data_IF_086998835802
#
_entry.id   IF_086998835802
#
_cell.length_a   1.000
_cell.length_b   1.000
_cell.length_c   1.000
_cell.angle_alpha   90.00
_cell.angle_beta   90.00
_cell.angle_gamma   90.00
#
_symmetry.space_group_name_H-M   'P 1'
#
loop_
_entity.id
_entity.type
_entity.pdbx_description
1 polymer ?
#
# COMPACT_ATOMS: atom_id res chain seq x y z
N UNK A 1 11.41 -44.93 -1.11
CA UNK A 1 9.73 -44.32 -1.85
C UNK A 1 8.79 -44.03 -0.47
N UNK A 2 8.62 -44.24 0.70
CA UNK A 2 7.94 -43.95 1.64
C UNK A 2 8.27 -42.19 1.90
N UNK A 3 9.60 -41.47 1.88
CA UNK A 3 9.91 -39.98 2.10
C UNK A 3 8.97 -39.35 1.39
N UNK A 4 8.50 -39.68 0.27
CA UNK A 4 8.56 -38.59 -0.79
C UNK A 4 6.70 -38.82 -1.16
N UNK A 5 6.24 -39.61 0.32
CA UNK A 5 4.69 -39.14 0.56
C UNK A 5 3.94 -38.32 1.32
N UNK A 6 4.74 -37.66 2.14
CA UNK A 6 4.93 -37.16 3.20
C UNK A 6 4.76 -35.59 3.00
N UNK A 7 5.13 -35.18 1.67
CA UNK A 7 5.46 -33.70 1.76
C UNK A 7 4.25 -33.45 0.65
N UNK A 8 3.83 -34.47 0.25
CA UNK A 8 1.91 -34.50 -0.64
C UNK A 8 1.03 -34.08 0.16
N UNK A 9 1.14 -34.60 1.64
CA UNK A 9 -0.46 -34.49 2.81
C UNK A 9 0.18 -32.84 3.55
N UNK A 10 1.10 -32.18 3.40
CA UNK A 10 0.90 -30.95 4.14
C UNK A 10 1.14 -29.83 3.14
N UNK A 11 0.36 -29.85 1.71
CA UNK A 11 -0.22 -28.15 1.11
C UNK A 11 -1.60 -28.45 1.68
N UNK A 12 -1.99 -29.74 2.12
CA UNK A 12 -3.89 -29.87 1.98
C UNK A 12 -4.39 -29.31 2.99
N UNK A 13 -4.12 -28.53 3.91
CA UNK A 13 -4.49 -27.95 5.45
C UNK A 13 -4.16 -26.75 5.47
N UNK A 14 -3.85 -26.02 4.80
CA UNK A 14 -3.99 -24.67 4.80
C UNK A 14 -5.10 -23.31 3.77
N UNK A 15 -5.98 -24.07 3.58
CA UNK A 15 -7.30 -23.42 3.30
C UNK A 15 -8.56 -22.87 4.38
N UNK A 16 -7.25 -22.43 5.57
CA UNK A 16 -7.92 -21.47 6.38
C UNK A 16 -9.24 -20.57 5.93
N UNK A 17 -10.19 -20.39 5.84
CA UNK A 17 -11.23 -19.66 5.21
C UNK A 17 -10.40 -17.91 4.96
N UNK A 18 -10.51 -17.35 3.84
CA UNK A 18 -11.18 -15.85 3.90
C UNK A 18 -12.22 -15.83 4.23
N UNK A 19 -12.85 -15.18 5.61
CA UNK A 19 -14.01 -14.58 5.93
C UNK A 19 -14.41 -13.65 5.05
N UNK A 20 -15.26 -14.01 3.80
CA UNK A 20 -16.02 -13.20 2.87
C UNK A 20 -17.00 -12.09 3.84
N UNK A 21 -16.49 -11.00 4.34
CA UNK A 21 -17.07 -9.92 5.28
C UNK A 21 -18.27 -10.63 4.36
N UNK A 22 -19.48 -10.18 5.51
CA UNK A 22 -20.87 -10.26 4.79
C UNK A 22 -21.22 -8.97 4.11
N UNK A 23 -20.68 -8.37 3.53
CA UNK A 23 -21.03 -7.19 2.65
C UNK A 23 -22.53 -7.64 2.18
N UNK A 24 -23.86 -6.68 3.48
CA UNK A 24 -25.22 -6.86 2.91
C UNK A 24 -24.92 -5.99 2.04
N UNK A 25 -25.25 -6.05 0.84
CA UNK A 25 -26.00 -5.83 -0.29
C UNK A 25 -27.19 -5.16 0.06
N UNK A 26 -27.01 -4.00 1.13
CA UNK A 26 -27.84 -2.56 0.55
C UNK A 26 -27.85 -2.27 -0.63
N UNK A 27 -29.10 -2.43 -1.47
CA UNK A 27 -29.27 -1.98 -2.73
C UNK A 27 -29.29 -0.66 -3.06
N UNK A 28 -28.06 -0.18 -2.72
CA UNK A 28 -27.81 1.07 -3.11
C UNK A 28 -27.34 0.85 -5.15
N UNK A 29 -27.89 1.82 -5.47
CA UNK A 29 -27.57 1.82 -7.05
C UNK A 29 -26.54 2.16 -7.08
N UNK A 30 -25.34 1.08 -7.54
CA UNK A 30 -24.14 1.50 -7.42
C UNK A 30 -24.12 2.80 -9.13
N UNK A 31 -23.14 3.90 -7.98
CA UNK A 31 -22.85 4.92 -8.99
C UNK A 31 -21.75 4.19 -9.20
N UNK A 32 -21.63 4.04 -10.41
CA UNK A 32 -20.01 4.13 -11.13
C UNK A 32 -19.39 5.27 -10.81
N UNK A 33 -18.53 4.63 -9.58
CA UNK A 33 -17.17 5.55 -9.41
C UNK A 33 -15.78 5.47 -10.23
N UNK A 34 -15.82 6.27 -11.27
CA UNK A 34 -14.74 6.63 -12.41
C UNK A 34 -13.49 6.53 -11.48
N UNK A 35 -12.21 6.32 -11.35
CA UNK A 35 -11.05 6.42 -10.85
C UNK A 35 -10.05 6.26 -12.16
N UNK A 36 -9.48 7.75 -12.26
CA UNK A 36 -8.32 7.92 -13.02
C UNK A 36 -6.98 7.74 -12.57
N UNK A 37 -6.50 7.88 -13.66
CA UNK A 37 -4.66 7.86 -12.83
C UNK A 37 -4.54 9.83 -12.75
N UNK A 38 -4.36 9.72 -11.80
CA UNK A 38 -2.81 11.62 -11.30
C UNK A 38 -2.29 11.25 -12.01
N UNK A 39 -1.14 10.86 -11.66
CA UNK A 39 0.57 10.34 -11.60
C UNK A 39 0.82 8.70 -11.48
N UNK A 40 1.83 8.23 -12.24
CA UNK A 40 2.20 7.31 -12.14
C UNK A 40 3.95 7.47 -11.51
N UNK A 41 4.55 6.93 -10.52
CA UNK A 41 6.20 6.91 -10.40
C UNK A 41 6.69 5.94 -11.41
N UNK A 42 7.64 5.78 -11.30
CA UNK A 42 8.71 4.63 -12.06
C UNK A 42 8.53 3.47 -11.90
N UNK A 43 8.26 2.52 -12.40
CA UNK A 43 7.16 0.87 -12.17
C UNK A 43 8.65 0.05 -11.11
N UNK A 44 7.94 -0.09 -10.25
CA UNK A 44 8.94 -0.40 -8.87
C UNK A 44 9.17 0.29 -7.75
N UNK A 45 8.72 2.21 -7.67
CA UNK A 45 8.36 2.75 -6.79
C UNK A 45 7.19 2.31 -5.82
N UNK A 46 7.55 2.72 -4.76
CA UNK A 46 6.29 2.22 -3.79
C UNK A 46 5.95 3.77 -3.75
N UNK A 47 5.08 3.73 -3.31
CA UNK A 47 4.28 5.15 -2.60
C UNK A 47 3.95 4.77 -1.46
N UNK A 48 4.48 5.47 0.08
CA UNK A 48 4.67 4.98 1.10
C UNK A 48 3.66 6.10 2.51
N UNK A 49 3.13 7.30 1.84
CA UNK A 49 2.84 8.08 2.75
C UNK A 49 2.01 9.23 1.19
N UNK A 50 0.72 9.60 1.87
CA UNK A 50 0.32 10.80 1.26
C UNK A 50 -0.99 11.85 2.10
N UNK A 51 -0.49 13.01 1.93
CA UNK A 51 -1.27 14.20 2.26
C UNK A 51 -1.61 15.11 1.42
N UNK A 52 -3.39 15.73 1.68
CA UNK A 52 -3.49 16.46 1.16
C UNK A 52 -3.18 18.11 1.55
N UNK A 53 -2.66 18.79 0.79
CA UNK A 53 -2.62 20.38 1.26
C UNK A 53 -3.80 21.23 0.80
N UNK A 54 -3.59 22.42 1.87
CA UNK A 54 -4.40 23.12 1.67
C UNK A 54 -4.58 23.80 0.45
N UNK A 55 -4.02 24.03 -0.86
CA UNK A 55 -3.86 24.30 -2.19
C UNK A 55 -4.05 23.22 -2.69
N UNK A 56 -5.09 22.46 -2.49
CA UNK A 56 -5.21 21.42 -3.00
C UNK A 56 -4.59 20.08 -4.20
N UNK A 57 -3.19 20.59 -3.60
CA UNK A 57 -2.03 19.44 -3.93
C UNK A 57 -1.69 18.45 -3.23
N UNK A 58 -0.87 17.28 -3.61
CA UNK A 58 -0.83 15.99 -3.00
C UNK A 58 0.62 16.33 -2.49
N UNK A 59 1.00 15.26 -1.23
CA UNK A 59 2.39 15.77 -0.91
C UNK A 59 2.19 13.98 -0.92
N UNK A 60 3.84 13.51 -1.62
CA UNK A 60 3.81 11.62 -1.05
C UNK A 60 5.44 11.86 -1.06
N UNK A 61 5.69 10.50 -0.43
CA UNK A 61 6.97 9.61 -0.04
C UNK A 61 7.25 8.85 -0.44
N UNK A 62 8.49 8.42 -1.23
CA UNK A 62 8.83 7.18 -1.58
C UNK A 62 9.94 6.20 -1.12
N UNK A 63 9.73 4.82 -1.33
CA UNK A 63 10.04 3.79 0.06
C UNK A 63 11.68 3.96 -0.58
N UNK A 64 11.62 4.16 -1.97
CA UNK A 64 13.02 3.99 -2.70
C UNK A 64 14.10 5.08 -2.26
N UNK A 65 13.64 5.96 -1.92
CA UNK A 65 14.97 7.55 -1.81
C UNK A 65 14.20 8.23 -0.89
N UNK A 66 14.82 9.16 -0.30
CA UNK A 66 14.43 9.71 0.77
C UNK A 66 14.19 11.46 0.54
N UNK A 67 12.83 11.28 -0.39
CA UNK A 67 12.27 12.03 -1.32
C UNK A 67 10.85 12.70 -0.38
N UNK A 68 10.78 14.29 -0.34
CA UNK A 68 9.39 14.46 -0.36
C UNK A 68 8.90 14.97 -1.99
N UNK A 69 7.02 14.81 -2.65
CA UNK A 69 7.09 15.07 -3.57
C UNK A 69 6.08 15.67 -3.28
N UNK A 70 5.90 16.94 -4.29
CA UNK A 70 4.24 17.49 -4.55
C UNK A 70 3.75 17.13 -6.00
N UNK A 71 2.48 16.31 -6.10
CA UNK A 71 2.00 16.08 -7.33
C UNK A 71 0.31 16.67 -7.42
N UNK A 72 0.62 17.50 -8.40
CA UNK A 72 -0.27 18.73 -9.01
C UNK A 72 -1.35 17.83 -9.88
N UNK A 73 -2.77 18.06 -9.23
CA UNK A 73 -3.93 17.10 -9.58
C UNK A 73 -4.49 17.65 -11.12
N UNK A 74 -4.96 18.97 -11.29
CA UNK A 74 -5.00 19.77 -12.22
C UNK A 74 -3.76 20.00 -13.53
N UNK A 75 -2.70 19.62 -13.35
CA UNK A 75 -1.65 19.23 -14.11
C UNK A 75 -0.42 18.17 -13.97
N UNK A 76 -1.30 17.02 -14.58
CA UNK A 76 -0.85 15.74 -13.97
C UNK A 76 0.78 15.35 -14.45
N UNK A 77 2.07 16.44 -14.11
CA UNK A 77 3.22 16.47 -15.02
C UNK A 77 4.06 15.80 -13.77
N UNK A 78 5.36 16.17 -14.18
CA UNK A 78 6.08 15.62 -13.36
C UNK A 78 6.14 15.94 -11.94
N UNK A 79 5.92 15.18 -10.81
CA UNK A 79 5.86 15.37 -9.39
C UNK A 79 7.54 16.47 -9.50
N UNK A 80 7.15 17.42 -8.64
CA UNK A 80 8.05 18.30 -7.61
C UNK A 80 8.82 18.00 -6.56
N UNK A 81 9.64 17.62 -6.17
CA UNK A 81 10.68 17.45 -5.01
C UNK A 81 10.96 18.77 -4.54
N UNK A 82 10.04 18.85 -2.77
CA UNK A 82 10.22 19.49 -2.16
C UNK A 82 11.26 19.95 -0.99
N UNK A 83 11.62 18.66 -0.62
CA UNK A 83 12.66 18.15 0.62
C UNK A 83 13.20 16.65 0.12
N UNK A 84 14.40 16.66 0.24
CA UNK A 84 15.17 15.76 0.57
C UNK A 84 16.06 15.53 1.55
N UNK A 85 15.87 14.37 2.29
CA UNK A 85 16.32 14.24 3.68
C UNK A 85 17.59 13.25 3.54
N UNK A 86 18.74 14.13 3.78
CA UNK A 86 20.27 13.78 3.86
C UNK A 86 19.85 12.60 5.10
N UNK A 87 20.97 12.07 4.89
CA UNK A 87 21.70 10.81 5.68
C UNK A 87 20.54 9.30 5.75
N UNK A 88 19.68 9.40 4.40
CA UNK A 88 18.44 8.26 4.80
C UNK A 88 18.62 8.02 3.45
N UNK A 89 18.15 6.54 3.21
CA UNK A 89 18.04 6.04 1.89
C UNK A 89 16.80 5.55 1.30
N UNK A 90 15.83 5.57 2.57
CA UNK A 90 14.09 6.05 2.15
C UNK A 90 13.08 6.51 2.75
N UNK A 91 12.27 6.77 3.24
CA UNK A 91 11.20 6.87 3.92
C UNK A 91 10.21 5.94 3.69
N UNK A 92 9.66 5.60 4.55
CA UNK A 92 9.12 3.98 5.16
C UNK A 92 7.72 5.14 5.40
N UNK A 93 6.59 4.19 5.23
CA UNK A 93 5.01 4.46 5.98
C UNK A 93 5.10 4.00 7.71
N UNK A 94 3.66 3.98 7.96
CA UNK A 94 3.12 3.24 9.15
C UNK A 94 3.18 2.19 9.26
N UNK A 95 4.19 1.43 10.00
CA UNK A 95 4.06 0.29 10.24
C UNK A 95 3.44 -0.57 11.44
N UNK A 96 2.59 -1.45 11.62
CA UNK A 96 1.65 -2.13 12.95
C UNK A 96 2.43 -3.11 13.56
N UNK A 97 2.93 -2.97 14.99
CA UNK A 97 3.97 -3.76 15.57
C UNK A 97 2.71 -4.21 16.31
N UNK A 98 2.72 -5.51 16.11
CA UNK A 98 2.14 -6.58 17.09
C UNK A 98 2.85 -6.90 18.42
N UNK A 99 2.28 -6.69 19.70
CA UNK A 99 3.08 -7.24 21.21
C UNK A 99 2.80 -8.66 21.58
N UNK A 100 3.83 -9.32 21.49
CA UNK A 100 3.72 -11.05 21.49
C UNK A 100 3.42 -11.32 23.25
N UNK A 101 2.57 -10.68 23.80
CA UNK A 101 2.62 -10.93 25.64
C UNK A 101 2.98 -12.43 25.39
N UNK A 102 4.35 -12.86 26.72
CA UNK A 102 4.36 -14.25 26.59
C UNK A 102 3.49 -14.04 28.10
N UNK A 103 2.64 -14.80 28.25
CA UNK A 103 1.94 -15.94 29.38
C UNK A 103 3.04 -16.30 30.18
N UNK A 104 3.38 -15.57 31.39
CA UNK A 104 3.82 -16.72 32.56
C UNK A 104 3.68 -18.04 33.04
#
# INVERSE_FOLDING_TARGET
>A
MIFLIIFALLTLLASSGVSSFPFTDHGDKSEQVYASTLYQFQTGTRIENIAVRSNGKLLTTLSDRPGLYEVDLLKPASPKLIHHFTGYSGLGGVSQASFQTSSW
#
